data_IF_236050482302
#
_entry.id   IF_236050482302
#
_cell.length_a   1.000
_cell.length_b   1.000
_cell.length_c   1.000
_cell.angle_alpha   90.00
_cell.angle_beta   90.00
_cell.angle_gamma   90.00
#
_symmetry.space_group_name_H-M   'P 1'
#
loop_
_entity.id
_entity.type
_entity.pdbx_description
1 polymer ?
#
# COMPACT_ATOMS: atom_id res chain seq x y z
N UNK A 1 59.76 33.33 -47.78
CA UNK A 1 59.28 34.16 -48.42
C UNK A 1 57.89 33.07 -49.20
N UNK A 2 56.83 34.31 -48.43
CA UNK A 2 55.27 34.75 -48.97
C UNK A 2 55.01 33.14 -49.47
N UNK A 3 54.10 32.57 -49.37
CA UNK A 3 52.91 32.54 -50.28
C UNK A 3 51.26 32.63 -49.42
N UNK A 4 50.94 33.81 -49.36
CA UNK A 4 49.39 34.00 -50.12
C UNK A 4 48.04 33.78 -49.50
N UNK A 5 47.59 34.06 -49.25
CA UNK A 5 46.06 34.30 -48.17
C UNK A 5 45.69 33.90 -49.88
N UNK A 6 43.98 32.93 -49.71
CA UNK A 6 42.92 33.53 -50.46
C UNK A 6 42.09 33.05 -49.82
N UNK A 7 40.98 34.08 -49.23
CA UNK A 7 40.24 33.91 -47.97
C UNK A 7 38.89 33.14 -48.91
N UNK A 8 38.22 32.84 -48.22
CA UNK A 8 36.39 32.01 -48.66
C UNK A 8 35.94 32.46 -47.24
N UNK A 9 35.34 33.20 -47.50
CA UNK A 9 33.90 33.94 -46.44
C UNK A 9 32.85 32.76 -46.77
N UNK A 10 32.18 32.17 -45.65
CA UNK A 10 30.83 31.36 -45.46
C UNK A 10 31.07 32.04 -44.37
N UNK A 11 29.61 33.16 -43.74
CA UNK A 11 28.83 33.14 -42.74
C UNK A 11 28.05 32.21 -42.68
N UNK A 12 27.73 31.08 -41.70
CA UNK A 12 26.53 30.50 -41.05
C UNK A 12 25.79 31.01 -39.87
N UNK A 13 25.26 32.09 -39.35
CA UNK A 13 24.29 32.63 -38.45
C UNK A 13 23.59 30.80 -38.08
N UNK A 14 23.98 30.26 -36.82
CA UNK A 14 22.98 29.95 -36.18
C UNK A 14 22.82 30.66 -35.29
N UNK A 15 21.94 30.91 -34.98
CA UNK A 15 20.83 31.02 -33.74
C UNK A 15 20.56 30.25 -32.87
N UNK A 16 21.88 29.41 -31.47
CA UNK A 16 22.07 28.80 -31.14
C UNK A 16 21.77 28.77 -29.45
N UNK A 17 20.41 28.61 -28.67
CA UNK A 17 20.05 29.15 -27.44
C UNK A 17 21.66 28.74 -26.58
N UNK A 18 21.47 29.13 -25.30
CA UNK A 18 22.39 29.06 -24.39
C UNK A 18 21.29 27.89 -23.72
N UNK A 19 22.07 27.05 -23.41
CA UNK A 19 21.57 25.68 -22.59
C UNK A 19 21.93 25.36 -21.15
N UNK A 20 21.05 26.28 -20.86
CA UNK A 20 20.94 26.60 -19.55
C UNK A 20 20.27 24.97 -19.11
N UNK A 21 21.33 23.95 -18.04
CA UNK A 21 20.76 23.15 -17.51
C UNK A 21 20.05 23.54 -16.88
N UNK A 22 18.34 23.75 -16.98
CA UNK A 22 17.30 23.47 -15.44
C UNK A 22 17.94 22.24 -15.36
N UNK A 23 18.41 21.90 -14.47
CA UNK A 23 17.91 20.92 -13.36
C UNK A 23 16.55 20.84 -12.95
N UNK A 24 15.63 19.81 -13.64
CA UNK A 24 14.46 19.42 -13.11
C UNK A 24 14.65 18.85 -11.74
N UNK A 25 14.47 19.43 -11.03
CA UNK A 25 14.23 18.72 -9.62
C UNK A 25 14.36 17.38 -9.90
N UNK A 26 15.06 16.44 -9.25
CA UNK A 26 15.10 14.79 -9.84
C UNK A 26 13.27 14.75 -9.15
N UNK A 27 12.52 14.25 -10.13
CA UNK A 27 11.48 13.48 -9.51
C UNK A 27 11.73 12.42 -8.28
N UNK A 28 10.56 12.71 -7.83
CA UNK A 28 10.90 12.24 -6.25
C UNK A 28 10.24 10.40 -7.22
N UNK A 29 11.63 9.68 -5.93
CA UNK A 29 11.88 8.40 -6.73
C UNK A 29 9.89 7.41 -6.74
N UNK A 30 9.39 6.96 -7.47
CA UNK A 30 8.20 6.15 -7.81
C UNK A 30 8.40 5.37 -6.37
N UNK A 31 7.21 5.51 -5.78
CA UNK A 31 6.78 4.69 -4.36
C UNK A 31 7.18 3.18 -4.72
N UNK A 32 8.22 2.30 -4.26
CA UNK A 32 8.22 0.99 -4.32
C UNK A 32 7.44 0.08 -3.42
N UNK A 33 6.76 0.67 -2.72
CA UNK A 33 5.61 0.41 -1.98
C UNK A 33 4.29 1.45 -1.83
N UNK A 34 2.89 0.43 -1.92
CA UNK A 34 1.75 1.23 -1.80
C UNK A 34 0.76 0.49 -1.13
N UNK A 35 -0.52 0.63 -1.35
CA UNK A 35 -1.69 0.02 -0.44
C UNK A 35 -2.54 -0.23 -1.24
N UNK A 36 -3.50 -0.92 -0.55
CA UNK A 36 -4.76 -1.74 -0.63
C UNK A 36 -5.87 -0.63 0.02
N UNK A 37 -6.92 -0.15 -0.66
CA UNK A 37 -7.96 0.07 0.04
C UNK A 37 -9.39 -0.78 0.73
N UNK A 38 -9.61 -0.24 1.68
CA UNK A 38 -11.19 -1.56 2.51
C UNK A 38 -11.92 -0.07 2.87
N UNK A 39 -13.24 -0.10 1.86
CA UNK A 39 -14.19 0.60 1.85
C UNK A 39 -15.44 -0.29 3.22
N UNK A 40 -15.47 0.96 4.47
CA UNK A 40 -16.04 0.21 5.68
C UNK A 40 -18.14 0.72 5.20
N UNK A 41 -18.45 -0.56 5.39
CA UNK A 41 -20.23 -0.30 5.34
C UNK A 41 -21.00 -0.50 5.76
N UNK A 42 -21.74 -0.05 6.60
CA UNK A 42 -22.91 -1.21 7.49
C UNK A 42 -24.27 -1.58 6.53
N UNK A 43 -24.15 -2.63 7.14
CA UNK A 43 -24.83 -3.92 6.83
C UNK A 43 -26.34 -3.54 6.56
N UNK A 44 -27.23 -3.57 5.69
CA UNK A 44 -28.61 -3.30 5.94
C UNK A 44 -29.99 -3.11 6.70
N UNK A 45 -28.98 -4.38 7.54
CA UNK A 45 -30.29 -4.68 8.99
C UNK A 45 -29.34 -4.28 10.07
N UNK A 46 -28.21 -3.62 10.23
CA UNK A 46 -28.11 -3.04 11.83
C UNK A 46 -28.99 -2.27 12.34
N UNK A 47 -29.65 -2.08 13.11
CA UNK A 47 -30.33 -1.73 13.95
C UNK A 47 -29.70 -0.71 14.90
N UNK A 48 -28.96 -1.40 15.79
CA UNK A 48 -27.88 -0.52 16.78
C UNK A 48 -26.23 -0.01 16.15
N UNK A 49 -25.64 0.92 16.52
CA UNK A 49 -24.16 1.46 16.33
C UNK A 49 -23.48 0.80 16.73
N UNK A 50 -23.13 -0.66 15.98
CA UNK A 50 -22.10 -1.41 15.95
C UNK A 50 -21.01 -0.69 15.86
N UNK A 51 -20.21 0.22 16.10
CA UNK A 51 -19.35 1.01 16.11
C UNK A 51 -19.18 1.51 17.30
N UNK A 52 -20.25 1.53 18.65
CA UNK A 52 -20.32 2.20 19.68
C UNK A 52 -18.97 1.32 20.76
N UNK A 53 -18.25 1.76 21.18
CA UNK A 53 -17.19 1.57 22.19
C UNK A 53 -16.06 0.56 20.98
N UNK A 54 -15.94 0.88 19.97
CA UNK A 54 -14.85 0.51 19.10
C UNK A 54 -13.92 1.14 19.39
N UNK A 55 -12.58 1.28 19.31
CA UNK A 55 -11.24 1.41 19.93
C UNK A 55 -9.77 1.32 18.55
N UNK A 56 -10.15 -0.26 18.10
CA UNK A 56 -9.63 -0.51 17.45
C UNK A 56 -9.84 -1.40 16.07
N UNK A 57 -10.04 -1.04 14.66
CA UNK A 57 -9.94 -1.97 13.66
C UNK A 57 -8.94 -2.42 13.73
N UNK A 58 -8.46 -4.15 13.41
CA UNK A 58 -7.98 -4.99 13.14
C UNK A 58 -7.94 -5.74 11.79
N UNK A 59 -7.56 -5.27 10.56
CA UNK A 59 -7.05 -6.16 9.28
C UNK A 59 -6.07 -7.14 9.22
N UNK A 60 -6.49 -8.21 8.91
CA UNK A 60 -5.47 -8.99 8.31
C UNK A 60 -6.24 -9.33 6.49
N UNK A 61 -4.82 -8.95 6.24
CA UNK A 61 -5.07 -9.83 4.32
C UNK A 61 -4.34 -10.31 4.13
N UNK A 62 -4.66 -11.73 3.24
CA UNK A 62 -3.33 -12.82 3.38
C UNK A 62 -3.23 -12.93 1.75
N UNK A 63 -1.73 -13.13 1.68
CA UNK A 63 -1.07 -13.33 0.92
C UNK A 63 -1.39 -13.82 -0.62
N UNK A 64 -1.74 -13.74 -1.85
CA UNK A 64 -1.48 -14.51 -2.48
C UNK A 64 0.01 -15.20 -3.41
N UNK A 65 -0.06 -16.14 -4.04
CA UNK A 65 1.18 -16.56 -4.69
C UNK A 65 2.64 -15.98 -4.23
N UNK A 66 2.46 -14.84 -5.53
CA UNK A 66 3.01 -13.79 -6.11
C UNK A 66 3.71 -13.12 -4.89
N UNK A 67 3.13 -12.62 -4.10
CA UNK A 67 3.25 -11.81 -2.62
C UNK A 67 4.57 -12.90 -1.49
N UNK A 68 3.62 -14.06 -1.84
CA UNK A 68 4.81 -14.84 -0.79
C UNK A 68 6.18 -14.95 -1.37
N UNK A 69 6.32 -15.35 -2.65
CA UNK A 69 7.91 -15.69 -3.63
C UNK A 69 8.58 -14.41 -3.33
N UNK A 70 7.81 -12.78 -3.58
CA UNK A 70 8.23 -11.71 -3.06
C UNK A 70 8.96 -11.89 -1.61
N UNK A 71 8.18 -11.84 -0.34
CA UNK A 71 9.02 -12.00 0.49
C UNK A 71 9.58 -13.17 1.34
N UNK A 72 9.60 -14.68 0.41
CA UNK A 72 10.27 -15.92 1.15
C UNK A 72 11.43 -15.65 0.02
N UNK A 73 11.45 -15.81 -1.24
CA UNK A 73 12.81 -15.59 -1.89
C UNK A 73 13.38 -14.89 -2.15
N UNK A 74 12.52 -13.61 -3.32
CA UNK A 74 12.93 -12.82 -3.92
C UNK A 74 13.65 -11.65 -3.33
N UNK A 75 12.53 -11.26 -2.49
CA UNK A 75 13.39 -9.93 -1.59
C UNK A 75 12.92 -10.07 -0.08
N UNK A 76 13.79 -11.15 0.90
CA UNK A 76 13.26 -11.27 2.25
C UNK A 76 14.06 -9.80 2.82
N UNK A 77 14.81 -9.00 2.39
CA UNK A 77 15.02 -7.41 2.71
C UNK A 77 13.77 -6.69 3.17
N UNK A 78 12.57 -7.26 2.08
CA UNK A 78 11.26 -6.24 2.50
C UNK A 78 10.59 -6.87 3.43
N UNK A 79 11.03 -7.74 4.47
CA UNK A 79 10.04 -8.26 5.49
C UNK A 79 9.96 -8.03 6.48
N UNK A 80 8.64 -7.07 7.00
CA UNK A 80 8.93 -6.40 8.55
C UNK A 80 9.90 -6.49 9.46
N UNK A 81 10.77 -8.18 9.83
CA UNK A 81 11.76 -8.59 10.23
C UNK A 81 13.12 -8.34 9.11
N UNK A 82 12.62 -7.62 7.96
CA UNK A 82 14.24 -8.16 7.07
C UNK A 82 15.19 -6.61 7.54
N UNK A 83 16.15 -6.19 6.92
CA UNK A 83 17.20 -5.10 7.14
C UNK A 83 16.58 -3.42 6.04
N UNK A 84 15.28 -3.45 5.32
CA UNK A 84 14.87 -2.94 4.77
C UNK A 84 13.02 -2.56 4.81
N UNK A 85 12.75 -3.82 5.31
CA UNK A 85 11.63 -3.05 5.87
C UNK A 85 11.16 -2.73 7.08
N UNK A 86 11.85 -2.76 8.19
CA UNK A 86 11.61 -1.71 8.91
C UNK A 86 11.22 0.09 8.57
N UNK A 87 12.13 0.29 8.20
CA UNK A 87 11.47 1.87 7.18
C UNK A 87 10.22 1.65 6.52
N UNK A 88 10.22 1.06 5.44
CA UNK A 88 9.05 0.73 4.69
C UNK A 88 7.72 1.08 5.51
N UNK A 89 7.75 -0.04 6.68
CA UNK A 89 6.47 -0.51 7.57
C UNK A 89 6.41 1.00 8.48
N UNK A 90 7.84 1.62 8.69
CA UNK A 90 7.47 3.06 9.50
C UNK A 90 6.67 3.67 8.86
N UNK A 91 7.46 4.26 7.78
CA UNK A 91 6.64 4.94 6.53
C UNK A 91 5.29 4.72 6.54
N UNK A 92 4.69 3.39 6.43
CA UNK A 92 3.54 2.81 6.07
C UNK A 92 2.64 3.79 7.35
N UNK A 93 2.79 3.74 8.17
CA UNK A 93 2.47 3.53 9.17
C UNK A 93 1.89 5.62 9.99
N UNK A 94 3.20 5.99 9.11
CA UNK A 94 2.83 7.52 9.41
C UNK A 94 1.57 8.00 8.06
N UNK A 95 1.37 7.24 7.18
CA UNK A 95 0.68 7.78 5.77
C UNK A 95 -0.47 6.80 6.07
N UNK A 96 -0.79 5.29 6.33
CA UNK A 96 -2.13 4.99 6.08
C UNK A 96 -3.52 5.44 6.71
N UNK A 97 -2.85 5.80 7.60
CA UNK A 97 -4.36 7.11 8.44
C UNK A 97 -4.41 8.38 8.02
N UNK A 98 -3.36 9.00 6.82
CA UNK A 98 -3.26 10.63 6.48
C UNK A 98 -4.55 10.63 5.80
N UNK A 99 -5.20 11.98 6.44
CA UNK A 99 -6.08 12.13 5.13
C UNK A 99 -5.93 13.11 3.93
N UNK A 100 -4.46 13.85 4.23
CA UNK A 100 -3.90 14.52 3.15
C UNK A 100 -2.82 14.15 2.41
N UNK A 101 -2.60 12.80 2.66
CA UNK A 101 -1.69 11.90 1.43
C UNK A 101 -2.66 11.73 -0.10
N UNK A 102 -1.77 11.78 -0.99
CA UNK A 102 -2.36 11.52 -2.44
C UNK A 102 -3.69 10.04 -1.99
N UNK A 103 -4.64 10.83 -2.94
CA UNK A 103 -5.78 9.98 -3.23
C UNK A 103 -6.58 8.88 -2.00
N UNK A 104 -6.51 9.71 -1.22
CA UNK A 104 -6.76 9.25 0.63
C UNK A 104 -8.15 9.91 0.32
N UNK A 105 -8.58 10.29 -0.09
CA UNK A 105 -10.16 10.92 0.18
C UNK A 105 -11.16 9.85 1.05
N UNK A 106 -11.44 10.29 1.96
CA UNK A 106 -12.34 9.73 3.13
C UNK A 106 -11.88 8.71 4.14
N UNK A 107 -10.00 8.80 3.98
CA UNK A 107 -9.91 8.08 5.04
C UNK A 107 -10.41 8.15 6.51
N UNK A 108 -9.69 6.83 6.95
CA UNK A 108 -10.25 6.54 8.20
C UNK A 108 -10.00 7.56 9.54
N UNK A 109 -10.33 8.03 10.56
CA UNK A 109 -9.50 9.22 11.55
C UNK A 109 -8.89 7.78 12.38
N UNK A 110 -7.47 7.70 11.74
CA UNK A 110 -7.27 6.57 12.91
C UNK A 110 -5.45 7.04 13.04
N UNK A 111 -4.93 6.28 13.53
CA UNK A 111 -3.40 5.93 14.14
C UNK A 111 -3.22 4.48 13.77
N UNK A 112 -1.84 4.89 13.72
CA UNK A 112 -0.84 2.97 13.89
C UNK A 112 0.01 3.52 14.54
N UNK A 113 0.18 2.94 16.05
CA UNK A 113 1.20 3.85 16.84
C UNK A 113 2.53 3.19 16.57
N UNK A 114 2.86 2.34 16.24
CA UNK A 114 4.45 1.80 15.76
C UNK A 114 4.53 0.44 14.59
N UNK A 115 5.58 0.21 15.10
CA UNK A 115 5.66 -1.34 14.44
C UNK A 115 4.96 -2.16 14.70
N UNK A 116 4.76 -2.64 16.35
CA UNK A 116 4.00 -3.65 17.30
C UNK A 116 2.32 -3.47 16.15
N UNK A 117 1.74 -2.68 15.75
CA UNK A 117 0.31 -2.48 14.96
C UNK A 117 0.69 -3.56 13.97
N UNK A 118 1.44 -4.09 13.42
CA UNK A 118 1.96 -4.80 12.84
C UNK A 118 2.50 -6.04 12.83
N UNK A 119 1.61 -7.19 12.40
CA UNK A 119 2.25 -8.57 12.73
C UNK A 119 1.93 -9.53 10.79
N UNK A 120 3.45 -9.24 10.63
CA UNK A 120 3.80 -10.12 9.29
C UNK A 120 3.65 -11.06 9.76
N UNK A 121 2.88 -12.10 9.00
CA UNK A 121 2.99 -13.93 9.02
C UNK A 121 3.24 -14.26 8.27
N UNK A 122 4.96 -15.13 7.84
CA UNK A 122 5.36 -15.59 7.08
C UNK A 122 5.69 -17.26 7.30
N UNK A 123 4.50 -18.16 7.41
CA UNK A 123 4.61 -19.25 7.88
C UNK A 123 4.45 -20.06 6.99
N UNK A 124 5.44 -21.33 6.64
CA UNK A 124 5.59 -22.08 5.81
C UNK A 124 5.65 -23.33 6.47
N UNK A 125 4.75 -23.97 6.80
CA UNK A 125 4.50 -25.45 7.45
C UNK A 125 3.84 -25.99 6.77
N UNK A 126 4.04 -26.82 6.18
CA UNK A 126 2.72 -27.82 5.17
C UNK A 126 1.65 -27.78 5.56
N UNK A 127 0.97 -28.43 6.93
CA UNK A 127 -0.05 -28.35 7.51
C UNK A 127 -0.60 -27.09 8.32
N UNK A 128 -0.53 -26.17 8.02
CA UNK A 128 -0.82 -24.93 8.92
C UNK A 128 0.24 -23.42 8.58
N UNK A 129 0.27 -23.59 6.63
CA UNK A 129 0.98 -22.38 5.82
C UNK A 129 -0.08 -20.95 6.28
N UNK A 130 0.69 -19.98 6.71
CA UNK A 130 0.00 -18.71 6.39
C UNK A 130 0.41 -17.74 6.44
N UNK A 131 -0.15 -16.52 5.68
CA UNK A 131 0.67 -15.91 4.56
C UNK A 131 -0.15 -14.46 4.56
N UNK A 132 -0.07 -14.09 5.48
CA UNK A 132 -0.43 -12.69 5.93
C UNK A 132 -0.08 -11.21 6.54
N UNK A 133 -0.63 -10.23 6.47
CA UNK A 133 -0.35 -8.97 7.40
C UNK A 133 -1.36 -8.42 7.98
N UNK A 134 -1.02 -8.55 9.07
CA UNK A 134 -2.12 -7.98 10.61
C UNK A 134 -2.00 -6.36 10.50
N UNK A 135 -2.56 -5.31 10.58
CA UNK A 135 -2.42 -3.97 11.13
C UNK A 135 -3.96 -3.96 12.32
N UNK A 136 -3.09 -3.01 13.26
CA UNK A 136 -4.20 -2.76 13.96
C UNK A 136 -4.20 -1.25 13.77
N UNK A 137 -5.35 -0.65 13.65
CA UNK A 137 -5.73 0.63 13.55
C UNK A 137 -6.43 1.23 14.42
N UNK A 138 -5.74 1.73 15.55
CA UNK A 138 -6.11 2.67 16.60
C UNK A 138 -7.45 4.05 16.20
N UNK A 139 -8.54 3.89 16.37
CA UNK A 139 -9.61 4.92 16.24
C UNK A 139 -9.20 6.46 17.42
N UNK A 140 -8.60 7.59 16.68
CA UNK A 140 -8.62 8.97 17.42
C UNK A 140 -9.91 9.22 18.29
N UNK A 141 -10.84 9.03 17.47
CA UNK A 141 -11.94 9.30 18.26
C UNK A 141 -13.28 7.75 18.70
N UNK A 142 -12.66 6.92 19.18
CA UNK A 142 -13.60 5.94 19.39
C UNK A 142 -14.96 6.13 20.01
N UNK A 143 -15.65 5.27 19.60
CA UNK A 143 -17.20 4.96 19.53
C UNK A 143 -17.99 5.71 18.61
N UNK A 144 -17.95 6.84 17.96
CA UNK A 144 -17.93 7.33 16.46
C UNK A 144 -18.88 6.32 15.54
N UNK A 145 -20.43 6.12 15.60
CA UNK A 145 -20.80 5.16 14.32
C UNK A 145 -20.27 6.13 13.08
N UNK A 146 -20.59 7.63 12.72
CA UNK A 146 -19.78 8.25 11.68
C UNK A 146 -18.69 8.60 11.19
N UNK A 147 -17.66 8.28 12.45
CA UNK A 147 -16.49 8.24 11.77
C UNK A 147 -15.97 6.62 11.08
N UNK A 148 -16.83 5.78 11.54
CA UNK A 148 -16.43 4.42 10.66
C UNK A 148 -17.14 4.30 9.26
N UNK A 149 -18.24 4.42 9.48
CA UNK A 149 -19.27 4.33 7.86
C UNK A 149 -18.80 5.18 6.85
N UNK A 150 -18.65 4.23 5.82
CA UNK A 150 -18.47 5.34 4.56
C UNK A 150 -16.94 5.78 4.91
N UNK A 151 -16.08 5.35 5.57
CA UNK A 151 -14.72 5.83 5.46
C UNK A 151 -13.44 4.53 5.06
N UNK A 152 -13.10 4.84 4.47
CA UNK A 152 -11.52 3.82 3.92
C UNK A 152 -10.18 3.65 4.84
N UNK A 153 -10.31 2.34 5.12
CA UNK A 153 -8.96 2.02 5.43
C UNK A 153 -7.72 1.91 4.40
N UNK A 154 -6.54 1.96 4.64
CA UNK A 154 -5.50 2.25 3.82
C UNK A 154 -4.72 0.56 4.75
N UNK A 155 -4.43 -0.36 3.50
CA UNK A 155 -3.93 -1.69 4.60
C UNK A 155 -2.46 -1.87 3.02
N UNK A 156 -1.19 -1.98 3.58
CA UNK A 156 -0.20 -1.70 3.61
C UNK A 156 1.20 -1.93 4.57
N UNK A 157 2.07 -1.68 4.33
CA UNK A 157 3.15 -1.31 2.68
C UNK A 157 2.96 -2.97 2.20
N UNK A 158 2.82 -2.34 0.34
CA UNK A 158 2.69 -3.84 -0.22
C UNK A 158 3.05 -3.32 -1.69
N UNK A 159 5.00 -4.40 -2.22
CA UNK A 159 5.25 -4.10 -3.34
C UNK A 159 4.17 -3.75 -4.80
N UNK A 160 4.22 -3.06 -5.15
CA UNK A 160 3.39 -2.57 -6.09
C UNK A 160 4.38 -2.92 -7.46
N UNK A 161 3.46 -3.22 -8.21
CA UNK A 161 3.63 -3.75 -9.64
C UNK A 161 4.41 -3.04 -10.73
N UNK A 162 4.18 -1.72 -10.53
CA UNK A 162 4.27 -0.58 -11.37
C UNK A 162 6.30 -0.38 -10.49
N UNK A 163 6.40 -0.87 -9.72
CA UNK A 163 7.91 -0.31 -8.67
C UNK A 163 9.08 -1.07 -9.80
N UNK A 164 10.00 -0.29 -9.40
CA UNK A 164 11.42 -0.73 -10.64
C UNK A 164 12.31 -1.07 -9.37
N UNK A 165 13.15 -2.80 -9.92
CA UNK A 165 14.09 -2.56 -8.82
C UNK A 165 15.25 -1.91 -8.94
N UNK A 166 15.05 -1.07 -7.93
CA UNK A 166 16.47 0.25 -7.42
C UNK A 166 17.78 -0.85 -7.65
N UNK A 167 17.81 -2.17 -7.69
CA UNK A 167 19.17 -2.57 -7.79
C UNK A 167 19.54 -2.58 -9.22
N UNK A 168 18.48 -2.73 -9.86
CA UNK A 168 18.18 -2.20 -11.86
C UNK A 168 18.90 -0.81 -12.13
N UNK A 169 20.35 -1.18 -12.67
CA UNK A 169 20.61 0.26 -13.06
C UNK A 169 20.39 0.71 -14.47
N UNK A 170 19.47 -0.35 -15.24
CA UNK A 170 19.01 -0.12 -16.44
C UNK A 170 17.35 0.38 -16.56
N UNK A 171 16.75 0.27 -15.19
CA UNK A 171 15.56 0.39 -14.85
C UNK A 171 14.62 -0.22 -15.61
N UNK A 172 14.77 -1.13 -15.81
CA UNK A 172 13.60 -2.16 -16.79
C UNK A 172 12.85 -3.94 -15.83
N UNK A 173 13.91 -3.82 -15.12
CA UNK A 173 13.18 -4.89 -13.69
C UNK A 173 12.27 -4.77 -13.00
N UNK A 174 10.95 -5.15 -12.96
CA UNK A 174 10.13 -4.90 -12.12
C UNK A 174 10.35 -5.78 -11.05
N UNK A 175 10.47 -4.58 -9.55
CA UNK A 175 10.75 -4.86 -8.22
C UNK A 175 9.65 -6.54 -7.77
N UNK A 176 8.59 -6.71 -8.52
CA UNK A 176 7.79 -7.79 -8.29
C UNK A 176 7.61 -8.46 -9.61
N UNK A 177 8.10 -9.58 -9.65
CA UNK A 177 8.17 -10.48 -11.27
C UNK A 177 7.06 -11.76 -10.68
N UNK A 178 5.73 -11.51 -11.02
CA UNK A 178 4.68 -12.50 -10.72
C UNK A 178 5.50 -13.34 -12.02
N UNK A 179 4.93 -15.16 -11.40
CA UNK A 179 4.40 -16.03 -12.54
C UNK A 179 3.93 -15.58 -13.60
N UNK A 180 4.02 -16.00 -14.47
CA UNK A 180 2.95 -16.15 -16.04
C UNK A 180 1.51 -16.76 -15.38
N UNK A 181 0.45 -15.56 -15.95
CA UNK A 181 -1.25 -15.83 -14.57
C UNK A 181 -1.40 -15.05 -13.75
N UNK A 182 -0.50 -15.41 -12.44
CA UNK A 182 -0.43 -14.64 -11.06
C UNK A 182 -0.27 -13.17 -11.37
N UNK A 183 -0.73 -12.46 -10.11
CA UNK A 183 -0.75 -10.83 -9.78
C UNK A 183 -0.57 -10.27 -8.27
N UNK A 184 0.01 -9.67 -8.18
CA UNK A 184 0.50 -9.19 -6.65
C UNK A 184 -1.25 -8.71 -6.23
N UNK A 185 -1.29 -9.63 -5.36
CA UNK A 185 -2.50 -9.57 -4.94
C UNK A 185 -3.18 -10.11 -3.36
N UNK A 186 -3.98 -9.32 -2.45
CA UNK A 186 -4.47 -9.88 -1.21
C UNK A 186 -5.80 -10.21 -1.18
N UNK A 187 -6.08 -11.11 -0.28
CA UNK A 187 -7.89 -11.42 -0.07
C UNK A 187 -8.11 -11.03 1.10
N UNK A 188 -9.49 -11.28 1.47
CA UNK A 188 -9.73 -11.71 2.77
C UNK A 188 -10.37 -12.67 2.74
N UNK A 189 -10.51 -13.99 3.35
CA UNK A 189 -10.47 -15.35 3.70
C UNK A 189 -11.47 -15.22 4.67
N UNK A 190 -11.79 -15.05 5.51
CA UNK A 190 -13.02 -15.03 6.44
C UNK A 190 -13.44 -13.81 7.23
N UNK A 191 -14.48 -13.69 8.29
CA UNK A 191 -15.27 -12.91 9.11
C UNK A 191 -14.05 -12.26 9.72
N UNK A 192 -13.36 -13.00 10.50
CA UNK A 192 -12.58 -12.31 11.35
C UNK A 192 -11.18 -11.54 11.08
N UNK A 193 -11.23 -11.31 9.45
CA UNK A 193 -9.92 -10.80 9.21
C UNK A 193 -10.14 -9.05 9.18
N UNK A 194 -11.56 -9.23 9.54
CA UNK A 194 -11.40 -7.69 9.29
C UNK A 194 -12.96 -7.53 10.62
N UNK A 195 -12.17 -6.81 11.61
CA UNK A 195 -13.13 -6.81 13.09
C UNK A 195 -12.62 -5.22 13.61
N UNK A 196 -13.90 -5.42 14.28
CA UNK A 196 -13.75 -3.91 15.35
C UNK A 196 -13.72 -4.17 16.84
N UNK A 197 -12.75 -4.10 17.50
CA UNK A 197 -12.49 -4.62 18.97
C UNK A 197 -12.63 -3.57 19.99
N UNK A 198 -12.82 -3.58 21.09
CA UNK A 198 -12.92 -2.70 22.33
C UNK A 198 -11.35 -2.53 22.76
N UNK A 199 -11.57 -1.45 23.79
CA UNK A 199 -10.29 -0.96 24.76
C UNK A 199 -10.03 -2.33 25.11
N UNK A 200 -11.02 -3.59 25.64
CA UNK A 200 -9.84 -4.52 25.97
C UNK A 200 -9.42 -5.66 24.92
N UNK A 201 -9.56 -5.43 23.99
CA UNK A 201 -9.18 -5.93 22.72
C UNK A 201 -9.94 -6.70 22.56
N UNK A 202 -10.95 -7.33 23.14
CA UNK A 202 -12.17 -8.18 22.41
C UNK A 202 -13.26 -7.88 21.38
N UNK A 203 -12.89 -8.83 20.24
CA UNK A 203 -13.93 -8.25 19.27
C UNK A 203 -15.26 -8.42 19.46
N UNK A 204 -16.08 -7.04 18.41
CA UNK A 204 -17.17 -6.51 19.17
C UNK A 204 -17.99 -6.55 17.51
N UNK A 205 -17.12 -6.38 16.48
CA UNK A 205 -17.98 -7.16 15.46
C UNK A 205 -16.89 -7.05 14.75
N UNK A 206 -17.53 -7.96 13.08
CA UNK A 206 -16.59 -8.59 12.46
C UNK A 206 -17.38 -8.29 10.87
N UNK A 207 -16.43 -8.63 9.69
CA UNK A 207 -17.24 -8.14 8.50
C UNK A 207 -18.39 -9.62 8.66
N UNK A 208 -19.39 -8.91 7.65
CA UNK A 208 -20.18 -10.04 7.79
C UNK A 208 -20.52 -10.75 5.90
N UNK A 209 -20.36 -9.88 4.82
CA UNK A 209 -20.10 -9.92 3.40
C UNK A 209 -19.12 -8.78 3.08
N UNK A 210 -18.76 -9.22 2.19
CA UNK A 210 -18.26 -8.47 0.66
C UNK A 210 -19.06 -8.12 0.24
N UNK A 211 -18.98 -7.18 -0.61
CA UNK A 211 -19.90 -6.14 -1.62
C UNK A 211 -19.91 -6.50 -2.64
N UNK A 212 -20.38 -5.98 -3.70
CA UNK A 212 -20.06 -6.20 -5.25
C UNK A 212 -18.74 -6.70 -5.74
N UNK A 213 -17.71 -6.07 -4.94
CA UNK A 213 -16.48 -5.95 -5.49
C UNK A 213 -16.10 -7.74 -5.41
N UNK A 214 -14.72 -8.01 -5.64
CA UNK A 214 -14.76 -9.48 -5.23
C UNK A 214 -13.83 -9.03 -3.61
N UNK A 215 -13.19 -10.54 -3.08
CA UNK A 215 -12.90 -10.10 -1.84
C UNK A 215 -11.20 -9.98 -1.91
N UNK A 216 -10.82 -9.92 -3.43
CA UNK A 216 -9.37 -9.72 -3.85
C UNK A 216 -9.37 -8.41 -4.30
N UNK A 217 -7.96 -7.69 -3.96
CA UNK A 217 -7.75 -6.60 -4.44
C UNK A 217 -6.12 -6.78 -4.89
N UNK A 218 -6.38 -6.39 -6.17
CA UNK A 218 -4.54 -6.40 -6.61
C UNK A 218 -4.08 -4.70 -6.67
N UNK A 219 -2.53 -5.44 -6.16
CA UNK A 219 -1.88 -3.62 -5.72
C UNK A 219 -1.53 -2.92 -6.64
N UNK A 220 -1.76 -1.64 -6.53
CA UNK A 220 -0.92 -0.56 -7.41
C UNK A 220 -1.19 0.44 -7.55
N UNK A 221 -0.25 1.66 -8.18
CA UNK A 221 -0.44 3.23 -7.61
C UNK A 221 -1.82 3.77 -7.29
N UNK A 222 -2.87 3.08 -8.37
CA UNK A 222 -4.08 3.19 -8.54
C UNK A 222 -5.43 1.63 -7.70
N UNK A 223 -5.01 1.19 -6.83
CA UNK A 223 -4.88 -0.09 -6.60
C UNK A 223 -6.78 0.04 -6.50
N UNK A 224 -7.32 -1.51 -6.30
CA UNK A 224 -8.52 -1.31 -6.18
C UNK A 224 -9.35 -1.31 -4.43
N UNK A 225 -10.60 -0.91 -4.31
CA UNK A 225 -10.48 -1.21 -3.21
C UNK A 225 -11.94 -2.28 -2.48
N UNK A 226 -11.60 -2.94 -2.06
CA UNK A 226 -12.27 -4.65 -1.21
C UNK A 226 -13.36 -3.60 -0.48
N UNK A 227 -15.12 -3.78 -0.75
CA UNK A 227 -15.97 -3.45 0.21
C UNK A 227 -16.20 -4.57 0.77
N UNK A 228 -16.32 -3.90 2.42
CA UNK A 228 -16.67 -4.34 3.59
C UNK A 228 -17.76 -4.24 4.24
N UNK A 229 -18.94 -5.60 4.05
CA UNK A 229 -19.86 -4.92 5.07
C UNK A 229 -19.62 -5.21 6.30
N UNK A 230 -20.63 -4.46 7.34
CA UNK A 230 -20.13 -5.18 8.93
C UNK A 230 -21.67 -5.01 9.23
N UNK A 231 -22.15 -5.87 10.15
CA UNK A 231 -23.41 -6.31 10.75
C UNK A 231 -23.00 -7.32 12.07
N UNK A 232 -23.79 -7.33 13.10
CA UNK A 232 -23.30 -7.94 14.32
C UNK A 232 -23.43 -9.44 14.16
#
# INVERSE_FOLDING_TARGET
MKARLRATMMAVAVCGLGISATSCPADDPEPTHGYVCLDLSRGANAEDNVFDKTTTIRVRLHYARCLQDFYLVDHPEYRLDGALGEQVFLDAANTLCDPDAEDRSMALDCSIENLESFDQILRDTDANATYALVIDYKLNNPGSATEVVGRRLHFGPLPVEEAIDPADEDGETSLINCMEGDSPTVTIIANADVQGLDATGTPIWQLERFGNTPNKSRIGAEGGCIEAFINQ
#
